data_IF_014635429783
#
_entry.id   IF_014635429783
#
_cell.length_a   1.000
_cell.length_b   1.000
_cell.length_c   1.000
_cell.angle_alpha   90.00
_cell.angle_beta   90.00
_cell.angle_gamma   90.00
#
_symmetry.space_group_name_H-M   'P 1'
#
loop_
_entity.id
_entity.type
_entity.pdbx_description
1 polymer ?
#
# COMPACT_ATOMS: atom_id res chain seq x y z
N UNK A 1 -11.64 12.08 25.39
CA UNK A 1 -10.99 11.50 24.90
C UNK A 1 -9.56 12.07 24.12
N UNK A 2 -8.86 10.94 23.94
CA UNK A 2 -7.15 11.47 23.19
C UNK A 2 -8.09 11.77 21.29
N UNK A 3 -7.62 12.54 20.53
CA UNK A 3 -7.61 12.49 19.31
C UNK A 3 -6.83 11.32 19.01
N UNK A 4 -7.24 11.34 17.33
CA UNK A 4 -6.32 10.46 16.83
C UNK A 4 -4.76 10.84 16.88
N UNK A 5 -4.83 12.07 16.69
CA UNK A 5 -3.38 12.30 16.43
C UNK A 5 -2.74 12.26 17.95
N UNK A 6 -3.20 12.55 19.05
CA UNK A 6 -3.07 11.71 20.09
C UNK A 6 -2.37 10.80 20.35
N UNK A 7 -3.81 9.61 19.91
CA UNK A 7 -3.34 8.41 20.03
C UNK A 7 -2.64 7.53 19.17
N UNK A 8 -2.62 8.37 18.44
CA UNK A 8 -1.12 7.77 16.75
C UNK A 8 0.29 8.31 17.32
N UNK A 9 0.28 9.36 18.58
CA UNK A 9 1.34 9.56 19.08
C UNK A 9 1.98 8.99 19.98
N UNK A 10 1.17 8.45 20.95
CA UNK A 10 1.49 7.71 21.86
C UNK A 10 1.63 6.15 21.63
N UNK A 11 0.77 5.79 20.61
CA UNK A 11 1.29 4.31 19.46
C UNK A 11 2.82 4.65 18.95
N UNK A 12 3.45 5.66 18.32
CA UNK A 12 4.52 5.91 18.03
C UNK A 12 5.41 5.95 18.98
N UNK A 13 5.06 6.31 20.40
CA UNK A 13 6.08 6.48 21.52
C UNK A 13 6.37 5.45 22.38
N UNK A 14 5.24 4.17 22.13
CA UNK A 14 5.28 3.03 22.50
C UNK A 14 5.86 2.04 21.45
N UNK A 15 6.17 2.32 20.37
CA UNK A 15 6.76 1.80 19.72
C UNK A 15 8.42 1.21 19.73
N UNK A 16 8.87 -0.02 20.15
CA UNK A 16 9.63 -0.58 20.70
C UNK A 16 11.19 -0.29 19.41
N UNK A 17 12.07 0.35 20.00
CA UNK A 17 13.33 1.17 19.32
C UNK A 17 13.62 -0.01 18.00
N UNK A 18 13.70 -1.60 18.13
CA UNK A 18 14.09 -2.36 17.39
C UNK A 18 13.00 -2.93 16.73
N UNK A 19 11.78 -2.15 16.59
CA UNK A 19 10.58 -2.82 15.84
C UNK A 19 11.41 -1.94 14.41
N UNK A 20 10.79 -2.48 13.41
CA UNK A 20 11.19 -1.61 12.15
C UNK A 20 9.99 -2.24 11.28
N UNK A 21 9.30 -1.15 10.54
CA UNK A 21 8.13 -0.91 9.88
C UNK A 21 8.75 -1.27 7.95
N UNK A 22 8.54 -1.89 7.45
CA UNK A 22 8.82 -1.69 6.20
C UNK A 22 7.29 -1.98 5.28
N UNK A 23 7.60 -0.88 3.88
CA UNK A 23 6.44 -0.53 3.01
C UNK A 23 6.64 -1.32 1.57
N UNK A 24 5.35 -2.04 1.42
CA UNK A 24 5.66 -3.08 0.30
C UNK A 24 4.59 -2.55 -0.88
N UNK A 25 4.74 -2.38 -2.03
CA UNK A 25 3.94 -2.26 -3.12
C UNK A 25 3.76 -3.31 -3.89
N UNK A 26 2.86 -3.84 -4.63
CA UNK A 26 2.60 -5.14 -5.27
C UNK A 26 1.53 -4.00 -6.86
N UNK A 27 2.45 -4.25 -7.78
CA UNK A 27 1.95 -3.77 -8.87
C UNK A 27 1.14 -5.21 -9.82
N UNK A 28 0.04 -4.84 -10.05
CA UNK A 28 -0.74 -6.04 -11.10
C UNK A 28 -2.03 -5.39 -11.86
N UNK A 29 -1.93 -5.64 -13.06
CA UNK A 29 -2.48 -5.60 -14.54
C UNK A 29 -2.86 -7.00 -15.29
N UNK A 30 -4.17 -7.21 -15.98
CA UNK A 30 -3.70 -8.95 -17.05
C UNK A 30 -3.30 -9.08 -17.83
N UNK A 31 -2.11 -8.10 -18.18
CA UNK A 31 -1.22 -7.99 -19.01
C UNK A 31 0.15 -8.58 -18.71
N UNK A 32 0.34 -8.92 -17.15
CA UNK A 32 1.67 -9.18 -16.66
C UNK A 32 1.73 -10.71 -16.74
N UNK A 33 2.62 -11.06 -16.62
CA UNK A 33 2.83 -12.81 -16.22
C UNK A 33 2.55 -13.24 -14.78
N UNK A 34 3.21 -12.37 -14.03
CA UNK A 34 3.52 -12.20 -13.30
C UNK A 34 3.14 -10.85 -12.13
N UNK A 35 2.78 -10.84 -10.69
CA UNK A 35 3.02 -9.43 -10.48
C UNK A 35 4.33 -9.07 -9.67
N UNK A 36 4.31 -7.52 -10.00
CA UNK A 36 5.63 -6.58 -9.91
C UNK A 36 5.49 -6.48 -8.48
N UNK A 37 6.32 -6.97 -7.42
CA UNK A 37 6.16 -6.78 -6.13
C UNK A 37 7.69 -5.58 -5.99
N UNK A 38 7.67 -4.87 -4.94
CA UNK A 38 8.36 -4.21 -4.74
C UNK A 38 8.24 -3.83 -3.03
N UNK A 39 9.49 -3.70 -2.27
CA UNK A 39 10.23 -3.30 -1.18
C UNK A 39 10.98 -1.77 -1.23
N UNK A 40 9.88 -0.97 -0.23
CA UNK A 40 10.77 0.55 -0.37
C UNK A 40 11.82 0.67 0.62
N UNK A 41 13.08 1.44 -0.18
CA UNK A 41 13.86 1.78 1.14
C UNK A 41 14.61 1.00 1.82
N UNK A 42 14.95 0.05 1.65
CA UNK A 42 15.95 -1.45 2.08
C UNK A 42 16.65 -1.26 1.15
N UNK A 43 17.89 -2.13 1.25
CA UNK A 43 19.24 -2.93 1.20
C UNK A 43 19.37 -3.75 0.22
N UNK A 44 18.35 -4.69 0.40
CA UNK A 44 18.55 -5.99 -0.28
C UNK A 44 16.74 -6.46 -0.52
N UNK A 45 16.64 -7.03 -1.31
CA UNK A 45 15.34 -7.97 -1.86
C UNK A 45 15.27 -8.51 -0.40
N UNK A 46 13.76 -8.61 -0.06
CA UNK A 46 13.36 -9.46 1.26
C UNK A 46 12.12 -10.07 0.58
N UNK A 47 11.81 -10.91 1.39
CA UNK A 47 10.84 -12.32 1.51
C UNK A 47 9.57 -11.77 2.14
N UNK A 48 8.22 -11.84 2.09
CA UNK A 48 7.36 -11.12 3.20
C UNK A 48 6.12 -12.18 2.54
N UNK A 49 5.20 -12.46 3.82
CA UNK A 49 4.02 -13.10 3.61
C UNK A 49 2.91 -12.91 2.97
N UNK A 50 2.01 -13.47 2.31
CA UNK A 50 0.35 -12.80 1.64
C UNK A 50 -0.53 -13.39 2.38
N UNK A 51 -1.03 -12.32 3.17
CA UNK A 51 -2.60 -12.76 3.55
C UNK A 51 -3.51 -13.85 3.03
N UNK A 52 -4.08 -14.41 3.56
CA UNK A 52 -4.77 -15.83 3.35
C UNK A 52 -5.80 -15.54 2.30
N UNK A 53 -6.82 -13.50 2.13
CA UNK A 53 -7.57 -14.17 1.15
C UNK A 53 -6.95 -13.19 0.33
N UNK A 54 -5.94 -13.01 -0.07
CA UNK A 54 -5.10 -12.98 -1.45
C UNK A 54 -5.28 -13.12 -2.66
N UNK A 55 -5.82 -12.11 -3.56
CA UNK A 55 -6.22 -13.64 -5.56
C UNK A 55 -4.87 -13.62 -5.44
N UNK A 56 -3.83 -13.76 -4.84
CA UNK A 56 -2.49 -14.29 -6.01
C UNK A 56 -1.40 -14.46 -4.44
N UNK A 57 -0.96 -15.52 -4.72
CA UNK A 57 0.03 -15.96 -3.47
C UNK A 57 -0.81 -16.14 -2.38
N UNK A 58 -1.71 -16.73 -2.41
CA UNK A 58 -2.57 -16.28 -1.07
C UNK A 58 -1.53 -16.89 0.16
N UNK A 59 -1.40 -16.77 1.52
CA UNK A 59 -0.77 -17.50 1.93
C UNK A 59 0.70 -17.79 1.95
N UNK A 60 1.62 -17.32 0.83
CA UNK A 60 2.71 -17.71 0.78
C UNK A 60 3.57 -16.71 1.01
N UNK A 61 4.57 -17.13 1.41
CA UNK A 61 5.59 -16.39 1.60
C UNK A 61 6.77 -15.85 -0.30
N UNK A 62 6.61 -14.57 -0.15
CA UNK A 62 7.09 -14.68 -1.53
C UNK A 62 7.88 -12.97 -1.38
N UNK A 63 9.18 -12.83 -2.96
CA UNK A 63 10.25 -12.15 -2.74
C UNK A 63 9.56 -10.68 -3.39
N UNK A 64 9.73 -9.65 -2.45
CA UNK A 64 9.72 -8.11 -2.66
C UNK A 64 11.30 -7.78 -2.88
N UNK A 65 11.30 -6.86 -4.23
CA UNK A 65 12.59 -6.42 -4.83
C UNK A 65 12.57 -5.25 -4.12
N UNK A 66 13.89 -4.70 -3.52
CA UNK A 66 14.18 -3.72 -3.25
C UNK A 66 14.67 -2.33 -3.99
N UNK A 67 13.50 -1.36 -4.01
CA UNK A 67 13.69 -0.53 -4.83
C UNK A 67 13.68 1.26 -3.86
N UNK A 68 13.75 1.93 -4.27
CA UNK A 68 13.74 3.76 -3.83
C UNK A 68 12.72 3.99 -3.98
N UNK A 69 11.36 4.37 -3.40
CA UNK A 69 10.17 5.25 -3.56
C UNK A 69 10.10 6.01 -2.50
N UNK A 70 9.39 6.66 -3.06
CA UNK A 70 9.18 8.16 -2.93
C UNK A 70 7.61 8.44 -2.97
N UNK A 71 7.16 8.75 -2.08
CA UNK A 71 5.88 9.18 -1.92
C UNK A 71 5.11 10.51 -1.51
N UNK A 72 4.21 11.14 -1.91
CA UNK A 72 3.53 11.85 -0.87
C UNK A 72 2.63 11.62 -0.08
N UNK A 73 2.37 12.72 0.68
CA UNK A 73 0.89 12.28 1.45
C UNK A 73 -0.41 12.56 0.33
N UNK A 74 -1.48 11.83 0.61
CA UNK A 74 -2.37 11.70 -0.42
C UNK A 74 -3.30 13.65 -0.19
N UNK A 75 -3.28 14.02 -1.23
CA UNK A 75 -4.21 15.57 -1.17
C UNK A 75 -5.32 15.30 -0.31
N UNK A 76 -5.64 16.17 0.37
CA UNK A 76 -7.15 16.17 0.75
C UNK A 76 -8.03 17.59 0.02
N UNK A 77 -8.81 17.17 -0.47
CA UNK A 77 -9.35 18.28 -1.88
C UNK A 77 -10.98 17.58 -1.51
N UNK A 78 -11.67 18.81 -1.34
CA UNK A 78 -13.13 18.48 -1.29
C UNK A 78 -13.68 17.91 -2.75
N UNK A 79 -14.48 17.00 -2.11
CA UNK A 79 -15.42 16.21 -3.64
C UNK A 79 -14.18 15.46 -4.84
N UNK A 80 -12.89 15.50 -4.59
CA UNK A 80 -11.77 15.07 -5.33
C UNK A 80 -11.33 13.33 -4.16
N UNK A 81 -11.32 12.04 -5.02
CA UNK A 81 -10.49 11.05 -3.99
C UNK A 81 -9.30 11.40 -3.66
N UNK A 82 -8.63 11.08 -2.10
CA UNK A 82 -7.34 11.30 -2.41
C UNK A 82 -6.22 10.72 -3.15
N UNK A 83 -5.77 11.51 -3.76
CA UNK A 83 -4.60 11.09 -5.14
C UNK A 83 -3.28 11.58 -4.29
N UNK A 84 -2.18 10.83 -4.58
CA UNK A 84 -0.74 10.98 -4.41
C UNK A 84 -0.31 10.55 -5.37
N UNK A 85 1.40 11.44 -5.28
CA UNK A 85 2.26 11.06 -6.47
C UNK A 85 3.26 10.10 -5.99
N UNK A 86 3.52 9.12 -6.70
CA UNK A 86 4.60 8.26 -6.07
C UNK A 86 5.62 8.21 -7.48
N UNK A 87 6.91 8.05 -7.15
CA UNK A 87 7.90 7.99 -7.84
C UNK A 87 8.93 6.57 -7.38
N UNK A 88 8.84 5.97 -8.24
CA UNK A 88 9.69 4.61 -8.46
C UNK A 88 10.87 4.53 -8.87
N UNK A 89 12.11 4.41 -8.48
CA UNK A 89 13.26 4.45 -9.45
C UNK A 89 14.02 3.19 -9.22
N UNK A 90 15.30 2.99 -9.97
CA UNK A 90 15.63 1.96 -10.24
C UNK A 90 14.96 0.31 -10.76
N UNK A 91 13.84 0.93 -11.65
CA UNK A 91 12.50 -0.09 -11.96
C UNK A 91 13.30 -0.93 -13.40
N UNK A 92 13.92 -0.97 -13.93
CA UNK A 92 14.92 -0.94 -15.21
C UNK A 92 14.43 -2.53 -15.68
N UNK A 93 14.93 -3.16 -14.57
CA UNK A 93 14.59 -4.73 -14.64
C UNK A 93 13.33 -5.50 -15.03
N UNK A 94 12.66 -5.26 -13.87
CA UNK A 94 11.31 -5.61 -13.75
C UNK A 94 9.84 -4.81 -13.98
N UNK A 95 9.46 -3.56 -13.75
CA UNK A 95 8.73 -2.90 -14.35
C UNK A 95 8.56 -2.32 -15.40
N UNK A 96 9.67 -2.33 -16.07
CA UNK A 96 9.53 -1.45 -17.37
C UNK A 96 9.08 -2.14 -18.26
N UNK A 97 9.34 -3.69 -18.34
CA UNK A 97 8.96 -4.49 -19.65
C UNK A 97 7.08 -4.20 -19.38
N UNK A 98 6.81 -4.64 -18.08
CA UNK A 98 5.62 -4.95 -17.58
C UNK A 98 4.55 -3.63 -17.89
N UNK A 99 5.30 -2.54 -17.78
CA UNK A 99 4.19 -1.21 -17.69
C UNK A 99 3.91 -0.85 -19.23
N UNK A 100 4.75 -1.14 -19.99
CA UNK A 100 5.01 -0.64 -21.51
C UNK A 100 4.07 -2.00 -21.75
N UNK A 101 3.72 -3.12 -21.34
CA UNK A 101 2.77 -4.03 -22.27
C UNK A 101 1.18 -3.39 -21.90
N UNK A 102 1.49 -3.20 -20.00
CA UNK A 102 0.64 -2.55 -19.59
C UNK A 102 -0.37 -1.42 -20.54
N UNK A 103 0.46 -0.56 -20.93
CA UNK A 103 -0.30 0.93 -22.13
C UNK A 103 -0.66 0.23 -23.11
N UNK A 104 -0.30 -0.75 -23.70
CA UNK A 104 -1.49 -1.25 -24.66
C UNK A 104 -2.63 -1.97 -24.62
N UNK A 105 -2.78 -2.14 -22.79
CA UNK A 105 -4.18 -2.61 -22.09
C UNK A 105 -5.18 -1.56 -21.63
N UNK A 106 -6.70 -1.73 -22.02
CA UNK A 106 -7.67 -0.68 -21.69
C UNK A 106 -7.94 -0.82 -20.57
N UNK A 107 -7.06 -0.66 -19.28
CA UNK A 107 -7.20 -1.62 -18.08
C UNK A 107 -6.22 -0.40 -17.02
N UNK A 108 -6.65 -0.31 -15.63
CA UNK A 108 -5.87 0.06 -14.72
C UNK A 108 -4.96 -0.79 -14.27
N UNK A 109 -3.65 -0.32 -13.91
CA UNK A 109 -2.64 -0.83 -13.00
C UNK A 109 -3.00 -1.04 -11.77
N UNK A 110 -3.67 -2.17 -11.08
CA UNK A 110 -3.66 -1.79 -9.54
C UNK A 110 -2.71 -1.80 -8.85
N UNK A 111 -2.49 -1.73 -7.84
CA UNK A 111 -1.62 -0.84 -6.60
C UNK A 111 -2.05 -1.29 -5.07
N UNK A 112 -1.33 -2.68 -4.73
CA UNK A 112 -1.71 -3.01 -3.71
C UNK A 112 -0.61 -2.58 -2.59
N UNK A 113 -0.59 -2.07 -1.83
CA UNK A 113 -0.14 -1.90 -0.25
C UNK A 113 -0.03 -2.34 0.87
N UNK A 114 1.24 -2.45 1.66
CA UNK A 114 1.43 -3.50 2.81
C UNK A 114 2.27 -2.62 3.67
N UNK A 115 2.07 -3.03 4.83
CA UNK A 115 3.18 -2.41 5.60
C UNK A 115 3.48 -4.20 6.26
N UNK A 116 5.16 -4.39 6.81
CA UNK A 116 5.35 -5.26 7.35
C UNK A 116 5.96 -4.57 8.69
N UNK A 117 5.78 -5.53 9.67
CA UNK A 117 6.75 -4.81 11.30
C UNK A 117 6.93 -5.97 12.00
N UNK A 118 8.22 -6.10 11.84
CA UNK A 118 9.50 -7.10 12.68
C UNK A 118 8.71 -7.10 14.17
N UNK A 119 9.00 -7.94 14.67
CA UNK A 119 9.31 -9.66 14.40
C UNK A 119 9.07 -10.43 13.45
N UNK A 120 7.78 -10.11 13.10
CA UNK A 120 6.63 -10.95 12.00
C UNK A 120 6.41 -10.65 10.76
N UNK A 121 7.20 -10.63 9.98
CA UNK A 121 6.99 -10.44 8.95
C UNK A 121 6.00 -11.73 7.90
N UNK A 122 5.44 -12.48 8.43
CA UNK A 122 4.69 -13.46 7.83
C UNK A 122 3.27 -13.12 7.29
N UNK A 123 2.83 -12.17 8.04
CA UNK A 123 1.25 -11.49 7.31
C UNK A 123 1.52 -9.72 7.56
N UNK A 124 1.19 -9.55 6.91
CA UNK A 124 0.87 -7.38 6.50
C UNK A 124 0.27 -7.31 8.24
N UNK A 125 1.06 -6.15 9.08
CA UNK A 125 0.76 -5.64 10.15
C UNK A 125 -0.36 -4.49 9.64
N UNK A 126 -0.29 -4.09 8.61
CA UNK A 126 -1.25 -3.24 8.16
C UNK A 126 -1.52 -3.34 6.66
N UNK A 127 -2.86 -2.98 6.26
CA UNK A 127 -2.77 -3.12 4.85
C UNK A 127 -3.90 -4.40 4.67
N UNK A 128 -4.71 -5.75 3.41
CA UNK A 128 -3.77 -5.09 2.04
C UNK A 128 -4.86 -3.68 1.76
N UNK A 129 -3.87 -2.25 0.86
CA UNK A 129 -5.07 -1.67 0.64
C UNK A 129 -4.53 -1.41 -0.66
N UNK A 130 -6.13 -1.00 -1.64
CA UNK A 130 -5.70 -1.24 -3.05
C UNK A 130 -6.05 0.33 -3.51
N UNK A 131 -4.99 0.64 -4.51
CA UNK A 131 -5.35 1.92 -5.44
C UNK A 131 -5.01 1.48 -6.55
N UNK A 132 -5.69 2.39 -7.44
CA UNK A 132 -5.42 2.46 -8.72
C UNK A 132 -4.26 3.17 -9.46
N UNK A 133 -3.64 2.54 -10.39
CA UNK A 133 -2.15 4.14 -10.90
C UNK A 133 -2.76 4.51 -12.13
N UNK A 134 -2.73 6.17 -12.07
CA UNK A 134 -3.36 6.57 -13.39
C UNK A 134 -1.83 7.82 -13.42
N UNK A 135 -1.75 8.26 -14.83
CA UNK A 135 -0.87 9.51 -15.55
C UNK A 135 0.40 8.70 -15.39
N UNK A 136 0.35 7.55 -15.32
CA UNK A 136 1.96 6.66 -15.67
C UNK A 136 3.13 7.55 -16.73
N UNK A 137 3.91 8.14 -15.93
CA UNK A 137 5.16 8.71 -16.79
C UNK A 137 6.62 7.71 -16.75
N UNK A 138 6.77 7.45 -17.61
CA UNK A 138 8.44 6.44 -17.46
C UNK A 138 9.32 7.50 -18.10
N UNK A 139 10.58 8.00 -17.21
CA UNK A 139 12.50 7.96 -17.57
C UNK A 139 12.97 7.89 -17.31
N UNK A 140 13.64 7.19 -18.51
CA UNK A 140 14.93 5.90 -18.65
C UNK A 140 14.41 5.00 -17.03
N UNK A 141 15.42 4.62 -15.94
CA UNK A 141 14.59 3.75 -15.16
C UNK A 141 13.48 4.12 -13.68
N UNK A 142 13.12 5.22 -13.96
CA UNK A 142 12.28 6.18 -13.11
C UNK A 142 10.99 5.95 -13.45
N UNK A 143 9.64 5.47 -12.85
CA UNK A 143 8.18 5.31 -12.72
C UNK A 143 7.86 6.50 -12.20
N UNK A 144 7.03 7.46 -12.63
CA UNK A 144 6.30 8.03 -11.93
C UNK A 144 4.83 7.87 -11.93
N UNK A 145 3.76 8.25 -11.20
CA UNK A 145 2.92 7.84 -11.30
C UNK A 145 1.37 8.76 -10.12
N UNK A 146 0.41 8.95 -10.32
CA UNK A 146 -0.64 9.07 -9.71
C UNK A 146 -1.71 8.03 -9.39
N UNK A 147 -1.46 7.36 -7.53
CA UNK A 147 -2.24 6.48 -7.45
C UNK A 147 -3.49 7.00 -6.48
N UNK A 148 -4.69 6.60 -6.77
CA UNK A 148 -5.93 6.82 -5.75
C UNK A 148 -6.61 5.74 -5.68
N UNK A 149 -7.34 6.13 -4.57
CA UNK A 149 -7.96 4.66 -3.73
C UNK A 149 -8.72 4.39 -4.73
N UNK A 150 -9.14 2.82 -4.34
CA UNK A 150 -9.90 2.08 -5.62
C UNK A 150 -11.18 2.30 -4.74
N UNK A 151 -11.95 3.43 -5.72
CA UNK A 151 -13.72 2.36 -5.13
C UNK A 151 -14.17 3.01 -3.90
N UNK A 152 -13.57 4.50 -3.74
CA UNK A 152 -13.48 4.97 -1.78
C UNK A 152 -14.81 5.54 -2.01
N UNK A 153 -15.67 5.81 -3.29
CA UNK A 153 -17.25 6.41 -3.18
C UNK A 153 -18.05 5.04 -2.67
N UNK A 154 -17.22 4.12 -2.71
CA UNK A 154 -18.19 2.86 -2.58
C UNK A 154 -17.56 2.05 -1.24
N UNK A 155 -16.67 2.36 -0.71
CA UNK A 155 -16.04 1.97 0.43
C UNK A 155 -17.56 2.19 1.05
N UNK A 156 -18.05 1.37 2.11
CA UNK A 156 -19.13 1.77 2.96
C UNK A 156 -18.20 2.36 4.23
N UNK A 157 -18.46 3.78 4.47
CA UNK A 157 -18.12 4.00 5.72
C UNK A 157 -19.10 4.65 6.27
N UNK A 158 -19.22 4.75 7.79
CA UNK A 158 -19.01 3.47 8.36
C UNK A 158 -19.23 2.46 7.75
N UNK A 159 -18.63 0.85 8.33
CA UNK A 159 -19.12 -0.38 8.12
C UNK A 159 -20.56 -0.37 9.40
N UNK A 160 -21.77 -0.84 8.75
CA UNK A 160 -23.02 -1.25 9.45
C UNK A 160 -22.83 -1.92 10.58
N UNK A 161 -22.28 -2.67 10.59
CA UNK A 161 -21.08 -4.04 11.06
C UNK A 161 -20.80 -3.29 12.46
N UNK A 162 -20.32 -1.88 12.80
CA UNK A 162 -19.49 -1.46 13.58
C UNK A 162 -20.03 -0.37 13.57
N UNK A 163 -21.23 -0.14 14.41
CA UNK A 163 -21.63 1.19 15.06
C UNK A 163 -20.46 1.30 16.21
N UNK A 164 -19.88 1.78 16.63
CA UNK A 164 -19.24 2.19 17.38
C UNK A 164 -20.01 2.66 19.18
N UNK A 165 -19.92 1.26 19.90
CA UNK A 165 -21.46 1.49 20.93
C UNK A 165 -20.29 1.19 22.39
N UNK A 166 -20.82 2.16 23.03
CA UNK A 166 -20.06 2.45 24.69
C UNK A 166 -19.60 1.18 25.25
N UNK A 167 -20.10 0.01 24.36
CA UNK A 167 -19.47 -0.98 25.51
C UNK A 167 -18.29 -2.06 24.86
N UNK A 168 -17.81 -1.10 23.27
CA UNK A 168 -16.50 -1.68 22.90
C UNK A 168 -15.46 -0.85 23.16
N UNK A 169 -16.06 0.47 23.29
CA UNK A 169 -15.39 1.81 23.38
C UNK A 169 -16.15 2.75 24.74
N UNK A 170 -15.78 2.58 25.85
CA UNK A 170 -15.84 3.04 26.99
C UNK A 170 -15.76 4.42 27.11
N UNK A 171 -14.80 5.03 26.33
CA UNK A 171 -14.26 6.50 25.85
C UNK A 171 -15.48 7.38 25.34
N UNK A 172 -16.31 6.53 24.64
CA UNK A 172 -17.46 7.55 24.13
C UNK A 172 -18.71 8.10 24.93
N UNK A 173 -18.55 7.89 26.22
CA UNK A 173 -19.78 8.22 27.32
C UNK A 173 -18.90 10.10 27.34
N UNK A 174 -20.08 10.66 27.56
CA UNK A 174 -20.10 12.46 27.47
C UNK A 174 -19.54 12.05 28.91
#
# INVERSE_FOLDING_TARGET
>A
MPTFTDSWLEACASCPPSSRTYYTLELWQSSFDVPARIVANVGDDMAFGIEASAARNAGETVKFIACPLEAGYPEQSAGKPPSTKIKVDNVARELVPKIRTAQGAREYIQVIYREYCTPDLSEPAYGPVEFELRNVVMVGASLTGEVMVKNLQNKRFPRITKNYDYVQFASLLP
#
